data_IF_826937577584
#
_entry.id   IF_826937577584
#
_cell.length_a   1.000
_cell.length_b   1.000
_cell.length_c   1.000
_cell.angle_alpha   90.00
_cell.angle_beta   90.00
_cell.angle_gamma   90.00
#
_symmetry.space_group_name_H-M   'P 1'
#
loop_
_entity.id
_entity.type
_entity.pdbx_description
1 polymer ?
#
# COMPACT_ATOMS: atom_id res chain seq x y z
N UNK A 1 18.81 -23.25 -28.41
CA UNK A 1 19.69 -24.29 -27.42
C UNK A 1 18.78 -25.68 -27.38
N UNK A 2 17.38 -25.58 -27.12
CA UNK A 2 16.70 -27.45 -26.89
C UNK A 2 16.46 -27.67 -27.81
N UNK A 3 16.34 -26.98 -28.96
CA UNK A 3 16.13 -27.39 -30.35
C UNK A 3 17.43 -27.74 -31.26
N UNK A 4 17.93 -27.12 -30.80
CA UNK A 4 19.41 -27.45 -31.31
C UNK A 4 19.97 -28.69 -31.37
N UNK A 5 19.44 -29.51 -29.62
CA UNK A 5 20.07 -30.91 -29.42
C UNK A 5 18.93 -31.52 -29.15
N UNK A 6 17.74 -31.03 -30.34
CA UNK A 6 16.41 -32.41 -30.45
C UNK A 6 16.52 -32.90 -29.43
N UNK A 7 15.95 -32.14 -27.85
CA UNK A 7 15.20 -32.56 -27.10
C UNK A 7 13.44 -31.97 -26.80
N UNK A 8 12.96 -32.64 -26.78
CA UNK A 8 11.44 -32.29 -26.36
C UNK A 8 11.41 -31.53 -24.88
N UNK A 9 10.48 -31.01 -25.07
CA UNK A 9 9.91 -30.30 -23.81
C UNK A 9 9.74 -31.23 -22.59
N UNK A 10 9.76 -32.33 -22.70
CA UNK A 10 8.84 -33.38 -21.69
C UNK A 10 10.63 -34.39 -21.21
N UNK A 11 11.24 -34.32 -22.26
CA UNK A 11 12.54 -34.71 -22.30
C UNK A 11 13.35 -33.71 -20.89
N UNK A 12 13.75 -32.92 -21.33
CA UNK A 12 13.89 -31.81 -20.34
C UNK A 12 13.53 -31.49 -19.33
N UNK A 13 12.06 -31.80 -19.14
CA UNK A 13 11.38 -31.49 -17.57
C UNK A 13 11.67 -32.83 -17.13
N UNK A 14 11.76 -34.16 -17.36
CA UNK A 14 12.16 -35.36 -16.57
C UNK A 14 13.60 -35.43 -16.20
N UNK A 15 15.08 -34.10 -17.05
CA UNK A 15 16.35 -34.41 -16.47
C UNK A 15 16.16 -33.13 -15.67
N UNK A 16 15.59 -31.92 -15.75
CA UNK A 16 15.71 -31.30 -15.08
C UNK A 16 15.00 -30.91 -13.34
N UNK A 17 13.85 -31.41 -13.52
CA UNK A 17 12.74 -31.50 -12.43
C UNK A 17 11.33 -30.31 -13.09
N UNK A 18 12.00 -29.65 -13.75
CA UNK A 18 11.11 -28.16 -13.91
C UNK A 18 9.98 -28.62 -14.96
N UNK A 19 8.79 -28.48 -14.73
CA UNK A 19 7.82 -28.06 -14.74
C UNK A 19 7.49 -27.97 -16.45
N UNK A 20 7.53 -28.40 -17.46
CA UNK A 20 7.39 -28.48 -18.92
C UNK A 20 6.32 -27.72 -19.38
N UNK A 21 5.51 -26.97 -18.61
CA UNK A 21 4.61 -25.78 -18.70
C UNK A 21 5.44 -24.71 -18.21
N UNK A 22 6.41 -24.60 -17.95
CA UNK A 22 6.93 -23.55 -17.16
C UNK A 22 8.16 -23.71 -18.03
N UNK A 23 9.14 -24.53 -18.52
CA UNK A 23 9.94 -24.36 -19.38
C UNK A 23 9.62 -23.42 -20.78
N UNK A 24 7.77 -24.12 -21.27
CA UNK A 24 7.85 -23.60 -22.43
C UNK A 24 7.34 -21.83 -22.01
N UNK A 25 7.06 -21.35 -20.84
CA UNK A 25 7.21 -20.13 -21.04
C UNK A 25 8.42 -19.40 -20.51
N UNK A 26 9.25 -19.78 -20.44
CA UNK A 26 10.73 -19.64 -20.39
C UNK A 26 11.56 -19.45 -21.78
N UNK A 27 10.87 -20.58 -22.61
CA UNK A 27 11.75 -20.25 -24.25
C UNK A 27 10.93 -19.21 -24.64
N UNK A 28 9.18 -19.13 -24.55
CA UNK A 28 8.63 -18.07 -24.77
C UNK A 28 9.11 -16.38 -24.30
N UNK A 29 9.69 -16.52 -23.19
CA UNK A 29 9.59 -15.10 -22.58
C UNK A 29 8.86 -14.77 -22.29
N UNK A 30 7.45 -15.43 -21.50
CA UNK A 30 7.05 -15.37 -20.08
C UNK A 30 7.03 -15.34 -18.85
N UNK A 31 8.38 -15.93 -19.01
CA UNK A 31 8.81 -15.73 -17.53
C UNK A 31 10.22 -15.87 -17.57
N UNK A 32 11.38 -15.03 -16.66
CA UNK A 32 11.82 -15.50 -16.13
C UNK A 32 12.51 -16.65 -15.34
N UNK A 33 13.86 -17.32 -15.60
CA UNK A 33 14.38 -18.52 -14.71
C UNK A 33 14.43 -17.93 -13.75
N UNK A 34 14.59 -18.65 -12.83
CA UNK A 34 15.97 -18.39 -11.70
C UNK A 34 17.42 -19.24 -12.12
N UNK A 35 18.23 -18.44 -10.91
CA UNK A 35 19.63 -18.77 -11.08
C UNK A 35 19.40 -20.02 -11.59
N UNK A 36 19.20 -20.96 -10.32
CA UNK A 36 19.30 -22.55 -10.25
C UNK A 36 18.39 -23.31 -11.34
N UNK A 37 17.55 -22.53 -12.08
CA UNK A 37 17.07 -23.27 -13.22
C UNK A 37 17.80 -23.10 -14.23
N UNK A 38 18.45 -21.62 -14.72
CA UNK A 38 19.65 -21.65 -15.43
C UNK A 38 20.68 -22.27 -15.62
N UNK A 39 21.28 -22.50 -13.98
CA UNK A 39 22.52 -23.48 -14.30
C UNK A 39 22.07 -25.03 -14.30
N UNK A 40 20.65 -25.69 -14.17
CA UNK A 40 20.07 -27.04 -14.54
C UNK A 40 20.46 -27.13 -15.81
N UNK A 41 19.37 -25.85 -16.20
CA UNK A 41 19.13 -26.20 -17.70
C UNK A 41 20.88 -25.79 -18.97
N UNK A 42 21.68 -25.07 -18.31
CA UNK A 42 22.92 -25.06 -19.17
C UNK A 42 23.37 -26.55 -18.67
N UNK A 43 23.45 -26.84 -17.56
CA UNK A 43 24.34 -28.75 -17.57
C UNK A 43 23.58 -29.46 -18.65
N UNK A 44 22.25 -29.85 -18.76
CA UNK A 44 21.28 -30.11 -19.55
C UNK A 44 21.47 -30.21 -21.08
N UNK A 45 21.87 -28.78 -21.62
CA UNK A 45 22.17 -28.10 -22.71
C UNK A 45 23.30 -28.14 -23.35
N UNK A 46 24.53 -28.92 -22.20
CA UNK A 46 25.81 -28.68 -22.28
C UNK A 46 26.40 -27.56 -23.23
N UNK A 47 26.06 -26.61 -22.15
CA UNK A 47 26.84 -24.90 -22.32
C UNK A 47 27.29 -24.36 -21.58
N UNK A 48 28.82 -24.20 -22.25
CA UNK A 48 29.68 -24.22 -21.47
C UNK A 48 29.96 -23.15 -21.15
N UNK A 49 29.53 -22.01 -21.48
CA UNK A 49 29.18 -20.76 -20.72
C UNK A 49 27.97 -20.31 -20.02
N UNK A 50 27.70 -20.91 -18.88
CA UNK A 50 27.13 -20.51 -17.81
C UNK A 50 26.66 -19.18 -17.53
N UNK A 51 27.88 -18.68 -17.48
CA UNK A 51 28.12 -17.19 -16.78
C UNK A 51 27.58 -16.38 -17.62
N UNK A 52 27.41 -16.23 -19.28
CA UNK A 52 27.18 -15.51 -20.43
C UNK A 52 24.87 -15.58 -19.79
N UNK A 53 24.91 -17.30 -20.24
CA UNK A 53 23.14 -17.13 -19.62
C UNK A 53 22.62 -16.39 -18.58
N UNK A 54 23.54 -16.53 -17.17
CA UNK A 54 23.12 -15.20 -16.03
C UNK A 54 23.32 -14.29 -16.15
N UNK A 55 24.60 -13.85 -16.94
CA UNK A 55 24.56 -12.71 -17.30
C UNK A 55 23.31 -11.55 -18.29
N UNK A 56 22.76 -12.95 -18.98
CA UNK A 56 21.57 -12.37 -20.22
C UNK A 56 20.02 -12.66 -19.20
N UNK A 57 19.99 -13.41 -18.13
CA UNK A 57 18.93 -13.37 -17.70
C UNK A 57 18.95 -12.30 -16.73
N UNK A 58 19.95 -11.57 -16.04
CA UNK A 58 19.94 -10.35 -15.20
C UNK A 58 19.66 -9.31 -16.29
N UNK A 59 19.83 -9.26 -16.95
CA UNK A 59 19.68 -8.33 -18.19
C UNK A 59 18.40 -8.09 -18.34
N UNK A 60 17.94 -9.44 -18.23
CA UNK A 60 16.67 -9.58 -18.85
C UNK A 60 15.82 -9.04 -17.41
N UNK A 61 16.11 -9.21 -16.45
CA UNK A 61 15.34 -9.12 -15.15
C UNK A 61 15.44 -7.56 -14.66
N UNK A 62 16.93 -6.53 -15.42
CA UNK A 62 16.65 -5.50 -15.01
C UNK A 62 16.23 -4.87 -15.46
N UNK A 63 15.74 -4.87 -17.09
CA UNK A 63 14.84 -4.69 -18.00
C UNK A 63 13.67 -4.36 -17.52
N UNK A 64 13.28 -6.16 -17.14
CA UNK A 64 11.54 -6.24 -16.65
C UNK A 64 11.10 -4.87 -15.84
N UNK A 65 12.19 -4.64 -14.61
CA UNK A 65 12.14 -4.17 -13.68
C UNK A 65 12.16 -2.29 -13.91
N UNK A 66 13.23 -1.94 -14.95
CA UNK A 66 12.96 -0.26 -15.38
C UNK A 66 11.95 -0.12 -16.18
N UNK A 67 10.91 -0.81 -16.54
CA UNK A 67 9.90 -0.57 -17.28
C UNK A 67 9.64 0.06 -18.33
N UNK A 68 10.81 -0.13 -18.96
CA UNK A 68 10.98 0.99 -20.37
C UNK A 68 10.67 0.65 -21.47
N UNK A 69 9.30 1.74 -21.30
CA UNK A 69 8.37 1.70 -23.01
C UNK A 69 9.03 2.13 -23.77
N UNK A 70 10.50 2.96 -23.60
CA UNK A 70 10.77 3.22 -24.93
C UNK A 70 12.30 2.56 -25.69
N UNK A 71 12.20 2.03 -26.61
CA UNK A 71 13.34 0.80 -26.84
C UNK A 71 14.28 1.71 -27.19
N UNK A 72 14.59 2.95 -27.06
CA UNK A 72 15.80 4.13 -27.60
C UNK A 72 16.67 4.21 -26.13
N UNK A 73 15.79 4.50 -25.68
CA UNK A 73 16.38 4.67 -24.13
C UNK A 73 17.42 3.05 -23.48
N UNK A 74 15.83 2.58 -23.53
CA UNK A 74 16.76 0.71 -23.03
C UNK A 74 18.05 0.79 -24.14
N UNK A 75 18.07 1.12 -25.48
CA UNK A 75 19.84 0.55 -26.09
C UNK A 75 20.80 1.94 -25.53
N UNK A 76 20.20 2.76 -24.84
CA UNK A 76 21.34 3.75 -24.87
C UNK A 76 21.82 3.35 -23.29
N UNK A 77 21.03 2.87 -22.28
CA UNK A 77 21.06 2.53 -21.37
C UNK A 77 22.16 1.30 -21.01
N UNK A 78 21.82 0.14 -22.32
CA UNK A 78 22.52 -0.88 -22.46
C UNK A 78 23.72 -0.57 -23.03
N UNK A 79 23.89 0.02 -24.25
CA UNK A 79 25.15 0.48 -24.44
C UNK A 79 26.28 1.13 -23.85
N UNK A 80 25.40 2.27 -22.95
CA UNK A 80 26.75 3.09 -21.66
C UNK A 80 27.12 2.08 -20.92
N UNK A 81 26.00 0.96 -20.32
CA UNK A 81 26.55 -0.27 -19.28
C UNK A 81 27.66 -1.11 -19.87
N UNK A 82 27.29 -1.52 -21.47
CA UNK A 82 28.81 -2.02 -21.97
C UNK A 82 29.51 -1.43 -22.26
N UNK A 83 30.02 -0.23 -22.57
CA UNK A 83 30.92 0.53 -22.38
C UNK A 83 32.01 0.35 -21.51
N UNK A 84 31.15 0.40 -19.88
CA UNK A 84 30.78 0.83 -18.37
C UNK A 84 31.85 -0.77 -18.10
N UNK A 85 31.15 -2.34 -18.06
CA UNK A 85 31.65 -3.20 -17.90
C UNK A 85 32.74 -3.50 -18.35
N UNK A 86 33.22 -3.08 -19.46
CA UNK A 86 34.66 -2.89 -20.07
C UNK A 86 35.57 -2.40 -18.58
N UNK A 87 35.12 -1.34 -17.68
CA UNK A 87 36.15 -0.72 -16.98
C UNK A 87 36.11 -0.80 -15.44
N UNK A 88 35.44 -2.05 -15.05
CA UNK A 88 35.32 -2.53 -13.78
C UNK A 88 34.41 -2.21 -12.62
N UNK A 89 34.31 -2.82 -11.46
CA UNK A 89 33.13 -2.70 -10.39
C UNK A 89 32.98 -1.69 -9.61
N UNK A 90 32.99 -0.33 -10.14
CA UNK A 90 32.68 0.76 -9.97
C UNK A 90 31.62 1.07 -10.36
N UNK A 91 31.31 0.64 -11.45
CA UNK A 91 29.92 0.77 -12.31
C UNK A 91 28.90 0.16 -11.95
N UNK A 92 29.10 -1.19 -11.55
CA UNK A 92 28.04 -1.98 -11.07
C UNK A 92 27.13 -1.40 -10.03
N UNK A 93 28.05 -0.70 -9.06
CA UNK A 93 27.32 -0.06 -8.07
C UNK A 93 26.48 1.17 -8.64
N UNK A 94 26.95 1.73 -9.24
CA UNK A 94 25.99 2.99 -9.90
C UNK A 94 24.99 2.75 -10.49
N UNK A 95 24.92 1.31 -11.29
CA UNK A 95 23.52 0.30 -12.05
C UNK A 95 22.71 0.08 -10.77
N UNK A 96 23.08 -0.63 -10.06
CA UNK A 96 22.68 -0.76 -8.85
C UNK A 96 22.04 0.52 -7.93
N UNK A 97 22.97 1.48 -8.02
CA UNK A 97 22.06 2.83 -7.32
C UNK A 97 20.99 2.83 -8.19
N UNK A 98 20.85 3.14 -9.71
CA UNK A 98 20.11 3.93 -10.18
C UNK A 98 18.66 2.93 -9.73
N UNK A 99 19.31 1.62 -9.56
CA UNK A 99 17.40 0.70 -9.60
C UNK A 99 17.33 0.66 -8.13
N UNK A 100 18.24 1.20 -7.13
CA UNK A 100 18.10 1.25 -5.93
C UNK A 100 17.02 2.90 -5.83
N UNK A 101 17.76 3.73 -6.87
CA UNK A 101 17.44 4.68 -6.58
C UNK A 101 15.76 5.12 -6.56
N UNK A 102 15.20 4.49 -7.08
CA UNK A 102 14.16 5.01 -7.69
C UNK A 102 13.36 5.50 -5.65
N UNK A 103 12.74 6.03 -5.73
CA UNK A 103 11.78 6.87 -4.75
C UNK A 103 10.79 5.52 -4.85
N UNK A 104 9.89 5.01 -3.74
CA UNK A 104 9.01 4.12 -3.34
C UNK A 104 7.65 5.01 -3.58
N UNK A 105 6.73 4.16 -4.50
CA UNK A 105 5.38 4.93 -4.56
C UNK A 105 4.54 5.06 -3.84
N UNK A 106 3.41 6.04 -3.62
CA UNK A 106 2.44 5.75 -2.58
C UNK A 106 1.64 4.26 -2.01
N UNK A 107 1.84 4.06 -3.54
CA UNK A 107 0.60 2.67 -3.93
C UNK A 107 1.21 1.43 -3.83
N UNK A 108 2.25 1.14 -3.32
CA UNK A 108 3.39 0.45 -3.09
C UNK A 108 3.57 -0.73 -1.95
N UNK A 109 2.11 -0.33 -0.61
CA UNK A 109 2.14 -0.76 0.74
C UNK A 109 1.44 -1.52 0.43
N UNK A 110 1.53 -2.97 1.07
CA UNK A 110 0.26 -3.86 1.34
C UNK A 110 -0.66 -3.28 1.81
N UNK A 111 -1.95 -2.88 1.56
CA UNK A 111 -3.36 -2.43 2.63
C UNK A 111 -4.80 -3.50 2.05
N UNK A 112 -5.24 -3.57 2.92
CA UNK A 112 -6.43 -3.93 2.52
C UNK A 112 -7.64 -3.24 1.78
N UNK A 113 -8.25 -3.25 1.40
CA UNK A 113 -9.15 -1.96 0.43
C UNK A 113 -8.42 -0.86 -0.35
N UNK A 114 -6.86 -1.34 -0.63
CA UNK A 114 -6.38 -0.44 -1.68
C UNK A 114 -7.61 -0.03 -3.03
N UNK A 115 -7.92 1.16 -3.50
CA UNK A 115 -8.62 1.25 -4.37
C UNK A 115 -7.45 1.76 -5.37
N UNK A 116 -6.26 1.52 -5.51
CA UNK A 116 -5.31 1.81 -6.41
C UNK A 116 -6.04 1.35 -7.89
N UNK A 117 -6.01 0.17 -7.95
CA UNK A 117 -6.13 0.02 -9.32
C UNK A 117 -8.08 0.70 -10.11
N UNK A 118 -8.73 0.79 -9.44
CA UNK A 118 -9.80 1.61 -9.25
C UNK A 118 -9.80 2.87 -9.80
N UNK A 119 -8.21 3.95 -9.40
CA UNK A 119 -8.51 5.35 -9.02
C UNK A 119 -9.11 5.81 -10.53
N UNK A 120 -8.75 5.19 -11.76
CA UNK A 120 -8.84 6.49 -12.61
C UNK A 120 -10.55 5.90 -13.06
N UNK A 121 -11.07 5.12 -12.55
CA UNK A 121 -12.26 5.01 -12.55
C UNK A 121 -13.16 5.44 -12.04
N UNK A 122 -12.71 5.73 -10.66
CA UNK A 122 -13.72 6.60 -9.98
C UNK A 122 -13.29 8.23 -10.21
N UNK A 123 -12.37 8.43 -10.13
CA UNK A 123 -11.85 9.92 -10.77
C UNK A 123 -12.99 10.04 -12.02
N UNK A 124 -13.06 9.20 -13.10
CA UNK A 124 -13.72 9.51 -14.17
C UNK A 124 -15.16 9.85 -13.85
N UNK A 125 -15.66 8.86 -13.13
CA UNK A 125 -16.86 9.22 -12.69
C UNK A 125 -17.39 10.54 -12.19
N UNK A 126 -16.88 10.39 -11.08
CA UNK A 126 -16.82 11.81 -10.25
C UNK A 126 -16.48 12.87 -11.10
N UNK A 127 -15.72 13.19 -12.33
CA UNK A 127 -15.39 13.99 -12.82
C UNK A 127 -16.82 14.41 -14.37
N UNK A 128 -17.10 12.89 -14.17
CA UNK A 128 -18.54 13.37 -15.31
C UNK A 128 -19.72 13.71 -14.66
N UNK A 129 -20.13 13.25 -13.45
CA UNK A 129 -21.12 13.17 -12.64
C UNK A 129 -21.25 14.65 -11.41
N UNK A 130 -20.02 15.22 -11.36
CA UNK A 130 -20.19 16.18 -10.76
C UNK A 130 -19.66 17.56 -11.47
N UNK A 131 -20.05 19.01 -10.72
CA UNK A 131 -20.58 20.59 -11.65
C UNK A 131 -20.19 20.75 -10.58
N UNK A 132 -19.04 21.94 -10.83
CA UNK A 132 -18.85 23.34 -10.04
C UNK A 132 -18.26 23.02 -8.94
N UNK A 133 -17.69 22.20 -9.03
CA UNK A 133 -16.84 21.59 -7.89
C UNK A 133 -15.12 21.61 -7.79
N UNK A 134 -14.48 22.29 -6.59
CA UNK A 134 -13.07 22.56 -6.36
C UNK A 134 -12.68 22.16 -5.36
N UNK A 135 -13.46 21.53 -4.08
CA UNK A 135 -13.05 21.12 -2.74
C UNK A 135 -13.63 19.74 -2.75
N UNK A 136 -12.22 18.62 -2.21
CA UNK A 136 -12.55 17.26 -2.37
C UNK A 136 -12.42 16.95 -0.83
N UNK A 137 -12.82 16.16 -0.05
CA UNK A 137 -13.37 16.06 1.17
C UNK A 137 -12.50 13.73 1.03
N UNK A 138 -11.38 13.14 1.26
CA UNK A 138 -11.32 11.88 1.24
C UNK A 138 -11.36 11.25 2.96
N UNK A 139 -12.75 11.06 3.32
CA UNK A 139 -13.22 10.87 4.73
C UNK A 139 -12.87 9.77 5.39
N UNK A 140 -12.52 8.46 4.63
CA UNK A 140 -11.51 7.57 5.08
C UNK A 140 -10.48 6.98 4.23
N UNK A 141 -9.25 8.13 4.06
CA UNK A 141 -8.20 7.83 2.84
C UNK A 141 -7.29 6.38 2.89
N UNK A 142 -7.25 5.75 4.20
CA UNK A 142 -6.68 4.53 3.77
C UNK A 142 -5.07 4.75 3.75
N UNK A 143 -5.20 4.27 2.50
CA UNK A 143 -3.71 4.29 1.61
C UNK A 143 -3.48 5.65 1.15
N UNK A 144 -4.56 6.66 1.05
CA UNK A 144 -4.29 7.92 0.59
C UNK A 144 -3.98 8.35 -1.49
N UNK A 145 -4.21 6.86 -2.12
CA UNK A 145 -4.42 6.97 -3.52
C UNK A 145 -5.57 7.44 -3.94
N UNK A 146 -6.65 7.73 -3.51
CA UNK A 146 -8.24 8.55 -3.89
C UNK A 146 -7.25 10.18 -3.62
N UNK A 147 -6.88 10.84 -2.38
CA UNK A 147 -6.32 12.02 -1.68
C UNK A 147 -5.21 12.12 -3.16
N UNK A 148 -3.88 11.45 -3.10
CA UNK A 148 -3.10 11.34 -3.93
C UNK A 148 -3.75 12.00 -5.94
N UNK A 149 -4.74 11.12 -6.09
CA UNK A 149 -5.78 11.43 -7.47
C UNK A 149 -5.96 12.51 -7.19
N UNK A 150 -7.00 13.25 -6.38
CA UNK A 150 -7.81 14.68 -5.95
C UNK A 150 -6.67 15.22 -5.87
N UNK A 151 -5.51 15.86 -5.78
CA UNK A 151 -4.75 16.66 -5.68
C UNK A 151 -3.88 17.44 -6.79
N UNK A 152 -4.08 16.42 -7.69
CA UNK A 152 -4.54 16.53 -9.09
C UNK A 152 -5.46 17.08 -10.15
N UNK A 153 -6.96 17.38 -8.98
CA UNK A 153 -8.00 17.44 -10.30
C UNK A 153 -8.70 18.56 -9.24
N UNK A 154 -8.42 19.07 -7.90
CA UNK A 154 -9.03 19.72 -7.25
C UNK A 154 -8.15 20.76 -6.71
N UNK A 155 -8.84 21.63 -6.63
CA UNK A 155 -8.15 23.07 -5.95
C UNK A 155 -7.79 23.06 -4.65
N UNK A 156 -8.41 22.68 -4.08
CA UNK A 156 -8.53 22.04 -2.48
C UNK A 156 -8.59 20.67 -1.78
N UNK A 157 -7.63 19.86 -1.48
CA UNK A 157 -8.57 18.53 -0.59
C UNK A 157 -8.45 18.50 1.04
N UNK A 158 -8.96 18.22 1.16
CA UNK A 158 -9.17 17.28 3.01
C UNK A 158 -9.05 16.14 2.82
N UNK A 159 -8.37 15.33 3.80
CA UNK A 159 -7.93 14.19 3.74
C UNK A 159 -7.84 13.82 5.56
N UNK A 160 -8.42 12.59 6.01
CA UNK A 160 -8.80 12.04 6.65
C UNK A 160 -8.72 10.90 7.21
N UNK A 161 -7.88 10.15 7.97
CA UNK A 161 -8.04 8.53 8.60
C UNK A 161 -7.84 8.53 10.26
N UNK A 162 -8.24 7.58 11.00
CA UNK A 162 -8.23 7.82 12.37
C UNK A 162 -7.14 6.43 12.55
N UNK A 163 -5.77 6.27 11.72
CA UNK A 163 -4.84 5.74 12.01
C UNK A 163 -3.41 7.03 11.90
N UNK A 164 -2.87 6.49 12.77
CA UNK A 164 -1.85 7.40 13.38
C UNK A 164 -0.52 6.65 12.37
N UNK A 165 -0.53 5.84 11.83
CA UNK A 165 0.25 5.21 10.53
C UNK A 165 0.58 6.03 8.99
N UNK A 166 -1.50 6.06 8.85
CA UNK A 166 -1.77 7.06 7.97
C UNK A 166 -1.38 8.46 7.86
N UNK A 167 -1.70 9.08 8.87
CA UNK A 167 -1.54 10.11 9.09
C UNK A 167 0.08 11.21 9.09
N UNK A 168 0.79 10.12 9.27
CA UNK A 168 2.74 10.48 9.21
C UNK A 168 2.62 10.28 7.72
N UNK A 169 1.86 8.78 6.83
CA UNK A 169 2.03 8.80 5.49
C UNK A 169 1.67 9.72 4.90
N UNK A 170 0.38 10.55 4.91
CA UNK A 170 0.25 11.71 4.09
C UNK A 170 1.22 13.13 4.66
N UNK A 171 1.23 12.73 5.76
CA UNK A 171 2.02 13.79 5.84
C UNK A 171 3.67 13.87 5.04
N UNK A 172 4.45 12.71 5.03
CA UNK A 172 5.33 12.31 4.17
C UNK A 172 5.17 11.95 2.64
N UNK A 173 3.96 12.12 2.25
CA UNK A 173 4.20 11.82 0.57
C UNK A 173 3.66 13.07 0.05
N UNK A 174 2.52 13.88 0.44
CA UNK A 174 2.22 14.98 0.52
C UNK A 174 1.87 16.11 1.18
N UNK A 175 2.21 16.27 2.34
CA UNK A 175 1.59 17.11 3.56
C UNK A 175 2.73 18.41 2.89
N UNK A 176 2.33 19.41 3.29
CA UNK A 176 2.82 20.96 3.52
C UNK A 176 4.36 20.89 4.08
N UNK A 177 5.32 21.35 3.68
CA UNK A 177 6.46 21.65 4.64
C UNK A 177 7.62 21.63 3.60
N UNK A 178 9.02 22.43 3.62
CA UNK A 178 9.93 21.83 2.96
C UNK A 178 10.81 20.83 4.23
N UNK A 179 11.62 19.99 2.82
CA UNK A 179 12.63 19.03 3.48
C UNK A 179 13.97 19.01 2.32
N UNK A 180 14.90 18.77 2.80
CA UNK A 180 16.20 18.49 2.78
C UNK A 180 16.67 17.09 2.14
N UNK A 181 16.12 16.72 0.80
CA UNK A 181 16.20 15.24 0.36
C UNK A 181 18.26 14.47 0.21
N UNK A 182 18.86 15.76 0.24
CA UNK A 182 20.39 15.25 0.76
C UNK A 182 21.15 14.93 2.25
N UNK A 183 20.15 15.73 3.03
CA UNK A 183 19.79 14.80 4.50
C UNK A 183 19.12 14.00 4.74
N UNK A 184 18.32 13.34 4.12
CA UNK A 184 17.31 12.50 4.38
C UNK A 184 18.22 11.25 3.61
N UNK A 185 18.77 11.73 2.47
CA UNK A 185 19.54 10.86 1.83
C UNK A 185 20.61 10.32 2.74
N UNK A 186 21.70 10.89 3.70
CA UNK A 186 22.40 10.74 4.32
C UNK A 186 22.42 10.10 5.46
N UNK A 187 20.65 10.39 6.43
CA UNK A 187 20.10 9.26 7.02
C UNK A 187 20.47 7.79 7.07
N UNK A 188 19.24 7.61 5.36
CA UNK A 188 19.46 6.32 4.61
C UNK A 188 20.72 5.52 4.54
N UNK A 189 21.74 6.40 4.01
CA UNK A 189 22.98 6.05 3.88
C UNK A 189 23.52 5.34 5.37
N UNK A 190 23.40 6.02 5.81
CA UNK A 190 24.12 5.70 7.02
C UNK A 190 23.45 4.75 8.06
N UNK A 191 22.02 4.34 7.43
CA UNK A 191 21.34 3.39 8.31
C UNK A 191 21.35 1.97 7.38
N UNK A 192 21.95 1.80 5.95
CA UNK A 192 21.75 0.96 4.96
C UNK A 192 23.39 0.45 5.50
N UNK A 193 24.46 1.26 6.24
CA UNK A 193 25.44 0.83 6.24
C UNK A 193 26.14 0.14 7.90
N UNK A 194 24.66 -0.07 8.80
CA UNK A 194 24.72 -0.40 10.18
C UNK A 194 24.47 -2.06 9.74
N UNK A 195 25.66 -2.71 10.50
CA UNK A 195 25.63 -4.15 10.43
C UNK A 195 24.78 -4.45 12.25
N UNK A 196 23.60 -4.99 11.66
CA UNK A 196 22.41 -5.44 12.56
C UNK A 196 22.79 -6.62 13.31
N UNK A 197 24.02 -7.23 13.37
CA UNK A 197 24.42 -8.66 14.14
C UNK A 197 25.38 -7.71 15.54
N UNK A 198 25.24 -6.42 15.39
CA UNK A 198 26.39 -5.54 16.00
C UNK A 198 25.52 -4.81 17.21
N UNK A 199 24.25 -4.72 16.62
CA UNK A 199 23.18 -3.65 17.38
C UNK A 199 22.60 -4.60 18.61
N UNK A 200 22.27 -3.67 19.94
CA UNK A 200 21.78 -4.62 20.76
C UNK A 200 20.34 -4.55 20.62
N UNK A 201 19.51 -5.43 21.38
CA UNK A 201 18.11 -5.60 21.21
C UNK A 201 17.90 -4.71 21.80
N UNK A 202 16.45 -4.89 21.26
CA UNK A 202 15.73 -3.21 21.48
C UNK A 202 14.22 -3.55 21.66
N UNK A 203 13.11 -2.47 21.97
CA UNK A 203 11.61 -2.70 21.97
C UNK A 203 11.20 -3.27 21.05
N UNK A 204 11.47 -2.86 19.62
CA UNK A 204 11.06 -3.73 18.91
C UNK A 204 11.62 -5.09 18.08
N UNK A 205 13.05 -5.35 18.51
CA UNK A 205 13.01 -7.02 18.11
C UNK A 205 12.67 -7.95 19.47
N UNK A 206 12.60 -7.04 20.68
CA UNK A 206 12.10 -8.21 21.53
C UNK A 206 10.52 -8.88 21.58
N UNK A 207 9.75 -8.18 20.96
CA UNK A 207 8.34 -7.86 20.77
C UNK A 207 7.64 -8.87 19.34
N UNK A 208 8.63 -7.90 18.62
CA UNK A 208 8.55 -8.14 16.86
C UNK A 208 9.12 -9.45 15.90
N UNK A 209 10.53 -9.22 16.64
CA UNK A 209 11.56 -10.35 15.88
C UNK A 209 11.29 -11.79 15.96
N UNK A 210 12.02 -12.94 15.19
CA UNK A 210 11.43 -14.06 14.83
C UNK A 210 9.50 -14.61 14.81
N UNK A 211 9.05 -13.45 14.72
CA UNK A 211 7.58 -13.51 14.42
C UNK A 211 7.12 -12.91 13.49
N UNK A 212 7.12 -11.77 13.27
CA UNK A 212 6.37 -10.57 12.20
C UNK A 212 7.32 -10.04 10.97
N UNK A 213 8.79 -10.13 11.52
CA UNK A 213 10.46 -9.72 10.70
C UNK A 213 11.16 -11.11 11.23
N UNK A 214 11.94 -10.96 10.39
CA UNK A 214 13.49 -11.70 11.21
C UNK A 214 14.39 -10.66 12.29
N UNK A 215 14.76 -11.98 13.04
CA UNK A 215 15.48 -10.67 14.60
C UNK A 215 16.25 -9.89 13.96
N UNK A 216 17.65 -10.33 13.35
CA UNK A 216 18.17 -9.03 12.93
C UNK A 216 17.95 -7.67 12.33
N UNK A 217 16.85 -7.77 11.18
CA UNK A 217 15.71 -6.80 10.55
C UNK A 217 15.21 -6.19 11.80
N UNK A 218 14.35 -7.02 12.94
CA UNK A 218 14.23 -6.38 13.56
C UNK A 218 14.37 -5.35 14.90
N UNK A 219 15.55 -6.08 15.22
CA UNK A 219 16.88 -4.27 15.49
C UNK A 219 16.99 -3.81 15.01
N UNK A 220 17.31 -3.63 13.70
CA UNK A 220 17.73 -2.37 12.85
C UNK A 220 16.59 -1.69 12.84
N UNK A 221 15.66 -1.91 12.57
CA UNK A 221 13.68 -1.33 12.33
C UNK A 221 13.64 -0.59 14.14
N UNK A 222 14.15 -1.40 15.31
CA UNK A 222 14.03 -0.93 16.49
C UNK A 222 15.49 0.32 16.91
N UNK A 223 16.66 -0.22 16.55
CA UNK A 223 17.51 1.09 16.56
C UNK A 223 17.24 2.25 15.00
N UNK A 224 17.34 2.30 13.82
CA UNK A 224 16.41 2.73 13.07
C UNK A 224 15.26 3.83 14.10
N UNK A 225 14.16 3.53 14.23
CA UNK A 225 13.37 4.14 14.97
C UNK A 225 13.45 4.84 16.63
N UNK A 226 14.23 4.59 16.68
CA UNK A 226 15.30 4.90 17.96
C UNK A 226 15.84 6.70 17.53
N UNK A 227 16.70 5.94 16.55
CA UNK A 227 17.52 7.22 16.33
C UNK A 227 16.92 8.72 15.48
N UNK A 228 16.01 8.06 14.75
CA UNK A 228 14.73 9.34 14.09
C UNK A 228 14.09 9.95 15.65
N UNK A 229 13.95 9.15 16.45
CA UNK A 229 13.40 10.04 17.82
C UNK A 229 14.33 10.75 18.89
N UNK A 230 15.30 10.56 18.79
CA UNK A 230 16.59 11.01 19.03
C UNK A 230 17.26 12.09 18.71
N UNK A 231 17.12 12.31 17.21
CA UNK A 231 17.20 13.21 16.10
C UNK A 231 16.28 14.13 16.41
N UNK A 232 15.14 14.32 16.98
CA UNK A 232 13.90 14.44 16.30
C UNK A 232 13.90 16.18 16.05
N UNK A 233 14.60 16.76 17.24
CA UNK A 233 14.88 18.25 17.42
C UNK A 233 15.31 19.01 15.86
N UNK A 234 16.27 17.90 15.05
CA UNK A 234 17.39 18.40 14.18
C UNK A 234 16.23 18.35 13.19
N UNK A 235 15.46 17.59 12.73
CA UNK A 235 14.34 17.52 11.73
C UNK A 235 13.51 18.30 11.89
N UNK A 236 12.84 19.01 10.28
CA UNK A 236 11.67 19.43 10.07
C UNK A 236 10.57 18.52 10.36
N UNK A 237 9.42 19.20 10.66
CA UNK A 237 8.51 18.02 10.85
C UNK A 237 8.11 16.98 9.62
N UNK A 238 8.20 17.62 8.06
CA UNK A 238 8.43 16.72 6.89
C UNK A 238 9.23 15.65 6.80
N UNK A 239 10.33 16.23 7.36
CA UNK A 239 11.55 15.09 6.87
C UNK A 239 11.42 14.38 8.29
N UNK A 240 10.90 14.46 9.41
CA UNK A 240 10.53 13.47 10.82
C UNK A 240 9.42 12.57 9.53
N UNK A 241 8.92 12.87 9.32
CA UNK A 241 7.40 11.96 8.22
C UNK A 241 8.36 10.99 7.39
N UNK A 242 8.91 11.73 6.74
CA UNK A 242 9.39 10.75 5.72
C UNK A 242 10.42 9.59 6.21
N UNK A 243 11.39 9.94 7.19
CA UNK A 243 12.09 8.74 7.78
C UNK A 243 11.45 7.96 8.34
N UNK A 244 9.89 8.30 8.95
CA UNK A 244 9.22 7.11 9.62
C UNK A 244 8.35 6.50 8.47
N UNK A 245 7.80 7.22 7.22
CA UNK A 245 7.21 6.31 6.32
C UNK A 245 7.86 5.50 4.86
N UNK A 246 9.49 5.98 5.19
CA UNK A 246 10.66 5.90 4.30
C UNK A 246 10.84 3.98 5.10
N UNK A 247 10.55 4.11 6.37
CA UNK A 247 10.68 3.00 7.48
C UNK A 247 9.86 2.17 7.22
N UNK A 248 8.48 2.85 6.80
CA UNK A 248 7.46 1.59 7.49
C UNK A 248 7.15 0.97 5.71
N UNK A 249 7.70 1.49 4.63
CA UNK A 249 7.66 1.33 3.59
C UNK A 249 8.31 0.59 3.00
N UNK A 250 9.83 0.37 3.69
CA UNK A 250 10.89 -0.64 3.02
C UNK A 250 10.70 -1.93 4.23
N UNK A 251 10.02 -2.01 5.60
CA UNK A 251 9.95 -3.28 6.23
C UNK A 251 8.30 -3.71 6.01
N UNK A 252 7.89 -3.30 5.23
CA UNK A 252 6.25 -4.04 4.60
C UNK A 252 6.39 -4.87 4.16
N UNK A 253 7.20 -4.87 3.15
CA UNK A 253 7.57 -6.25 2.41
C UNK A 253 8.26 -7.31 2.67
N UNK A 254 8.87 -6.95 3.69
CA UNK A 254 9.97 -8.03 4.82
C UNK A 254 9.46 -8.40 5.73
N UNK A 255 7.71 -8.21 6.26
CA UNK A 255 6.84 -8.32 7.13
C UNK A 255 5.97 -9.71 6.75
N UNK A 256 6.52 -11.21 7.59
CA UNK A 256 6.30 -12.65 7.68
C UNK A 256 4.84 -12.31 7.66
N UNK A 257 4.20 -12.04 7.25
CA UNK A 257 2.51 -11.97 7.06
C UNK A 257 2.05 -11.77 5.54
N UNK A 258 0.42 -12.27 5.82
CA UNK A 258 -0.36 -12.35 4.73
C UNK A 258 -0.82 -10.90 4.35
N UNK A 259 -0.50 -9.24 4.57
CA UNK A 259 -0.20 -8.49 4.38
C UNK A 259 -1.09 -7.71 5.30
N UNK A 260 -1.39 -8.17 6.99
CA UNK A 260 -1.72 -7.90 8.08
C UNK A 260 -1.06 -8.30 9.25
N UNK A 261 -1.03 -7.64 10.28
CA UNK A 261 -0.32 -8.19 11.59
C UNK A 261 -1.37 -9.21 12.28
N UNK A 262 -2.52 -9.34 12.10
CA UNK A 262 -3.12 -10.13 13.03
C UNK A 262 -2.98 -11.30 13.13
N UNK A 263 -2.01 -12.05 12.29
CA UNK A 263 -1.68 -13.13 12.70
C UNK A 263 -0.18 -13.05 11.48
N UNK A 264 0.66 -14.04 12.08
CA UNK A 264 1.93 -14.33 11.64
C UNK A 264 2.28 -15.88 10.55
N UNK A 265 3.00 -15.39 9.56
CA UNK A 265 3.18 -16.56 9.22
C UNK A 265 4.28 -17.81 9.72
N UNK A 266 3.59 -19.08 10.36
CA UNK A 266 4.28 -19.81 11.12
C UNK A 266 5.34 -20.93 10.08
N UNK A 267 6.17 -20.30 9.17
CA UNK A 267 7.06 -20.97 8.50
C UNK A 267 8.67 -20.01 8.64
N UNK A 268 9.63 -20.88 8.57
CA UNK A 268 11.39 -19.61 9.14
C UNK A 268 11.08 -18.74 8.13
N UNK A 269 11.74 -17.85 8.64
CA UNK A 269 11.59 -16.82 8.23
C UNK A 269 12.81 -16.71 7.34
N UNK A 270 12.32 -16.57 5.66
CA UNK A 270 13.39 -16.29 5.09
C UNK A 270 14.50 -15.03 5.26
N UNK A 271 15.66 -15.04 5.26
CA UNK A 271 17.10 -13.84 5.31
C UNK A 271 16.58 -12.81 4.29
N UNK A 272 16.37 -11.75 4.43
CA UNK A 272 16.57 -10.86 3.45
C UNK A 272 16.93 -9.74 4.22
N UNK A 273 17.73 -9.13 3.84
CA UNK A 273 18.31 -7.80 4.65
C UNK A 273 17.46 -6.22 4.40
N UNK A 274 17.27 -5.77 5.33
CA UNK A 274 16.48 -4.32 4.92
C UNK A 274 17.41 -3.50 4.69
N UNK A 275 17.39 -2.98 3.22
CA UNK A 275 17.91 -2.06 2.82
C UNK A 275 17.17 -0.72 2.50
N UNK A 276 17.07 0.19 2.89
CA UNK A 276 16.07 1.45 3.08
C UNK A 276 16.00 2.18 1.73
N UNK A 277 15.21 2.27 0.49
CA UNK A 277 15.14 3.60 -0.26
C UNK A 277 13.83 4.71 0.19
N UNK A 278 14.23 5.94 -0.28
CA UNK A 278 13.13 7.05 -0.16
C UNK A 278 12.28 6.51 -0.66
N UNK A 279 10.95 7.15 0.14
CA UNK A 279 9.53 7.36 -0.90
C UNK A 279 9.62 8.70 -1.54
N UNK A 280 8.82 8.47 -2.51
CA UNK A 280 8.20 9.74 -3.26
C UNK A 280 7.44 10.52 -2.03
N UNK A 281 8.36 12.04 -2.13
CA UNK A 281 7.19 12.51 -0.97
C UNK A 281 7.72 14.25 -2.31
N UNK A 282 6.39 14.46 -1.81
CA UNK A 282 6.11 15.67 -2.66
C UNK A 282 5.15 17.00 -1.30
N UNK A 283 5.32 18.41 -2.04
CA UNK A 283 4.88 19.07 -0.41
C UNK A 283 3.74 19.76 -2.15
N UNK A 284 2.72 19.73 -1.14
CA UNK A 284 1.16 20.47 -1.37
C UNK A 284 1.09 21.38 -0.48
N UNK A 285 0.41 22.64 -1.14
CA UNK A 285 0.07 23.68 0.35
C UNK A 285 -1.58 23.69 0.08
N UNK A 286 -2.17 22.90 -1.27
CA UNK A 286 -3.89 22.66 -1.09
C UNK A 286 -3.97 21.62 -0.42
N UNK A 287 -3.54 21.16 0.32
CA UNK A 287 -4.19 20.01 0.83
C UNK A 287 -4.31 20.44 3.34
N UNK A 288 -5.34 20.06 3.27
CA UNK A 288 -5.46 19.78 5.05
C UNK A 288 -5.31 18.25 5.28
N UNK A 289 -4.70 18.04 6.28
CA UNK A 289 -4.54 16.45 6.54
C UNK A 289 -5.13 16.64 7.84
N UNK A 290 -6.31 15.87 8.20
CA UNK A 290 -6.74 15.22 9.59
C UNK A 290 -6.50 13.70 10.27
N UNK A 291 -6.52 13.52 11.62
CA UNK A 291 -6.66 12.16 11.92
C UNK A 291 -7.38 12.59 13.33
N UNK A 292 -8.71 12.28 12.81
CA UNK A 292 -10.15 12.24 13.71
C UNK A 292 -11.28 11.30 13.26
N UNK A 293 -12.11 11.32 14.45
CA UNK A 293 -13.57 10.66 14.10
C UNK A 293 -13.98 11.03 12.43
N UNK A 294 -14.67 10.26 11.38
CA UNK A 294 -15.24 11.19 10.19
C UNK A 294 -16.62 11.66 10.85
N UNK A 295 -17.45 11.21 11.85
CA UNK A 295 -18.56 11.64 11.62
C UNK A 295 -18.19 13.12 12.63
N UNK A 296 -17.53 12.88 13.70
CA UNK A 296 -17.14 14.43 14.10
C UNK A 296 -16.70 15.58 13.46
N UNK A 297 -15.81 15.54 12.46
CA UNK A 297 -14.98 15.93 11.21
C UNK A 297 -16.25 16.49 10.44
N UNK A 298 -17.25 15.67 10.27
CA UNK A 298 -18.18 15.83 8.96
C UNK A 298 -18.91 17.19 9.59
N UNK A 299 -19.12 16.94 10.90
CA UNK A 299 -20.03 18.10 11.65
C UNK A 299 -19.35 19.80 11.17
N UNK A 300 -17.83 19.88 10.88
CA UNK A 300 -17.94 20.97 10.82
C UNK A 300 -16.99 21.65 9.42
N UNK A 301 -16.49 20.38 8.58
CA UNK A 301 -15.92 20.29 7.79
C UNK A 301 -16.63 21.09 6.27
N UNK A 302 -16.52 21.58 5.84
CA UNK A 302 -17.52 22.30 4.53
C UNK A 302 -16.58 22.13 3.16
N UNK A 303 -17.16 20.43 1.96
CA UNK A 303 -16.38 21.01 0.83
C UNK A 303 -17.53 20.55 -0.46
N UNK A 304 -17.07 20.27 -1.50
CA UNK A 304 -17.88 20.33 -2.82
C UNK A 304 -18.30 18.63 -2.98
N UNK A 305 -17.10 18.21 -3.11
CA UNK A 305 -17.19 16.62 -2.75
C UNK A 305 -17.20 15.96 -1.31
N UNK A 306 -17.58 14.68 -1.15
CA UNK A 306 -16.58 13.92 0.00
C UNK A 306 -17.28 11.90 -0.81
N UNK A 307 -15.55 12.10 -0.54
CA UNK A 307 -15.92 10.44 -1.05
C UNK A 307 -15.42 10.08 0.36
N UNK A 308 -16.14 8.45 0.49
CA UNK A 308 -16.23 7.92 1.46
C UNK A 308 -16.20 6.41 1.20
N UNK A 309 -15.23 5.46 1.49
CA UNK A 309 -14.89 4.25 1.39
C UNK A 309 -14.47 3.33 3.09
N UNK A 310 -15.50 3.45 3.80
CA UNK A 310 -16.05 3.25 5.20
C UNK A 310 -14.75 1.75 5.45
N UNK A 311 -14.61 1.26 6.27
CA UNK A 311 -14.40 -0.36 6.56
C UNK A 311 -15.52 -0.99 7.02
N UNK A 312 -15.75 -2.27 5.73
CA UNK A 312 -16.49 -2.65 5.35
C UNK A 312 -17.25 -3.95 5.93
N UNK A 313 -16.21 -4.55 7.06
CA UNK A 313 -16.62 -5.51 8.18
C UNK A 313 -16.04 -5.31 9.35
N UNK A 314 -16.17 -6.39 10.02
CA UNK A 314 -15.80 -6.54 11.64
C UNK A 314 -14.50 -6.16 12.00
N UNK A 315 -13.69 -6.13 10.93
CA UNK A 315 -11.89 -5.99 11.29
C UNK A 315 -11.69 -4.68 11.73
N UNK A 316 -11.13 -4.45 12.77
CA UNK A 316 -10.66 -3.10 12.72
C UNK A 316 -9.06 -2.99 12.26
N UNK A 317 -9.22 -2.12 11.73
CA UNK A 317 -7.94 -1.11 10.95
C UNK A 317 -6.28 -0.96 12.01
N UNK A 318 -6.93 -0.70 13.04
CA UNK A 318 -6.07 -0.54 14.05
C UNK A 318 -5.21 -1.89 15.30
N UNK A 319 -6.29 -2.76 14.93
CA UNK A 319 -5.60 -4.35 14.78
C UNK A 319 -5.09 -4.96 14.42
N UNK A 320 -5.04 -4.72 13.05
CA UNK A 320 -4.31 -5.12 11.43
C UNK A 320 -3.19 -4.77 11.39
N UNK A 321 -2.97 -3.15 11.90
CA UNK A 321 -1.73 -2.56 11.34
C UNK A 321 -1.55 -1.83 12.39
N UNK A 322 -1.59 -2.62 14.08
CA UNK A 322 -0.93 -2.65 14.99
C UNK A 322 0.57 -2.45 14.73
N UNK A 323 1.07 -2.97 14.55
CA UNK A 323 2.67 -2.82 14.65
C UNK A 323 3.48 -1.66 13.74
N UNK A 324 2.67 -0.87 13.03
CA UNK A 324 3.06 -0.13 12.48
C UNK A 324 2.36 1.51 13.18
N UNK A 325 1.28 0.82 13.90
CA UNK A 325 0.93 1.96 14.82
C UNK A 325 1.48 2.28 16.40
N UNK A 326 2.22 1.03 16.69
CA UNK A 326 2.97 0.75 17.80
C UNK A 326 4.79 1.79 17.31
N UNK A 327 5.45 1.11 15.50
CA UNK A 327 6.39 2.30 15.24
C UNK A 327 6.30 3.48 15.49
N UNK A 328 4.84 4.19 15.07
CA UNK A 328 4.93 5.48 14.57
C UNK A 328 4.74 6.36 15.98
N UNK A 329 3.88 5.92 16.96
CA UNK A 329 3.96 6.43 18.30
C UNK A 329 4.57 6.51 18.91
N UNK A 330 5.38 5.33 18.93
CA UNK A 330 6.73 4.86 19.56
C UNK A 330 7.16 5.12 21.15
N UNK A 331 5.61 4.82 21.56
CA UNK A 331 5.12 5.08 23.25
C UNK A 331 5.80 3.26 24.00
N UNK A 332 6.10 2.59 23.25
CA UNK A 332 6.20 1.33 23.53
C UNK A 332 5.09 0.71 24.60
N UNK A 333 4.21 0.54 24.15
CA UNK A 333 2.91 0.30 25.20
C UNK A 333 3.33 -1.46 25.52
N UNK A 334 3.02 -1.91 26.59
CA UNK A 334 2.56 -3.27 27.35
C UNK A 334 1.91 -4.14 25.44
N UNK A 335 2.57 -5.41 25.25
CA UNK A 335 1.27 -6.06 24.20
C UNK A 335 0.87 -7.39 24.68
N UNK A 336 -0.35 -7.69 24.11
CA UNK A 336 -0.65 -8.70 24.67
C UNK A 336 -1.24 -9.55 23.50
N UNK A 337 -1.84 -10.73 23.79
CA UNK A 337 -2.21 -12.24 23.17
C UNK A 337 -0.28 -12.30 22.55
N UNK A 338 -1.31 -13.39 21.64
CA UNK A 338 -0.36 -14.06 20.86
C UNK A 338 0.04 -13.08 19.39
N UNK A 339 -0.75 -12.16 18.90
CA UNK A 339 -0.62 -10.98 17.62
C UNK A 339 -0.04 -9.84 18.18
N UNK A 340 0.44 -9.92 19.79
CA UNK A 340 1.24 -8.86 20.33
C UNK A 340 0.71 -7.38 20.27
N UNK A 341 -0.29 -7.21 20.50
CA UNK A 341 -1.46 -6.16 20.46
C UNK A 341 -1.38 -5.23 21.51
N UNK A 342 -1.07 -3.78 21.44
CA UNK A 342 -1.18 -2.86 22.30
C UNK A 342 -2.34 -2.59 23.17
N UNK A 343 -3.01 -2.28 24.14
CA UNK A 343 -3.96 -2.12 24.43
C UNK A 343 -5.44 -1.10 23.40
N UNK A 344 -6.47 -1.59 23.24
CA UNK A 344 -7.63 -0.91 21.58
C UNK A 344 -7.63 0.89 21.94
N UNK A 345 -7.29 0.88 20.96
CA UNK A 345 -7.44 2.19 20.38
C UNK A 345 -7.81 2.78 18.96
N UNK A 346 -8.44 3.86 18.44
CA UNK A 346 -9.46 4.24 17.28
C UNK A 346 -9.76 3.78 16.96
N UNK A 347 -10.66 2.28 17.44
CA UNK A 347 -11.86 2.01 17.11
C UNK A 347 -12.64 2.53 16.32
N UNK A 348 -13.09 1.65 15.17
CA UNK A 348 -13.89 2.17 14.39
C UNK A 348 -15.57 1.63 14.52
N UNK A 349 -16.30 2.41 15.17
CA UNK A 349 -18.06 2.17 14.82
C UNK A 349 -18.43 1.59 13.75
N UNK A 350 -17.53 1.73 12.58
CA UNK A 350 -18.13 0.99 11.43
C UNK A 350 -17.94 -0.23 11.20
N UNK A 351 -16.72 -1.02 11.89
CA UNK A 351 -16.57 -1.99 12.18
C UNK A 351 -17.40 -2.99 13.44
N UNK A 352 -18.55 -2.16 13.87
CA UNK A 352 -19.54 -2.90 14.85
C UNK A 352 -20.86 -3.39 14.38
N UNK A 353 -21.95 -3.21 15.12
CA UNK A 353 -23.30 -3.37 14.94
C UNK A 353 -23.81 -1.92 14.65
N UNK A 354 -22.98 -1.48 14.77
CA UNK A 354 -23.71 0.28 14.91
C UNK A 354 -23.21 0.57 13.40
N UNK A 355 -22.90 0.33 12.30
CA UNK A 355 -21.82 0.99 11.29
C UNK A 355 -23.12 1.39 10.26
N UNK A 356 -24.44 1.08 10.53
CA UNK A 356 -25.54 1.62 9.78
C UNK A 356 -25.59 3.18 10.58
N UNK A 357 -26.12 2.77 11.59
CA UNK A 357 -26.42 4.51 12.75
C UNK A 357 -25.26 5.29 12.31
N UNK A 358 -23.85 4.65 12.54
CA UNK A 358 -22.37 5.83 12.11
C UNK A 358 -22.50 6.59 10.61
N UNK A 359 -22.96 5.41 9.61
CA UNK A 359 -22.84 5.64 8.36
C UNK A 359 -24.46 6.75 7.99
N UNK A 360 -25.26 6.60 8.58
CA UNK A 360 -26.78 7.46 8.40
C UNK A 360 -26.16 8.97 9.46
N UNK A 361 -25.59 8.71 10.23
CA UNK A 361 -24.92 9.78 11.30
C UNK A 361 -23.90 11.03 10.24
N UNK A 362 -23.06 10.43 9.76
CA UNK A 362 -22.33 11.33 8.85
C UNK A 362 -22.92 11.64 7.51
N UNK A 363 -23.94 10.89 6.86
CA UNK A 363 -24.04 11.03 5.64
C UNK A 363 -25.24 12.40 6.21
N UNK A 364 -25.53 12.61 6.95
CA UNK A 364 -26.94 13.53 7.40
C UNK A 364 -26.02 15.08 7.96
N UNK A 365 -24.93 14.62 8.49
CA UNK A 365 -23.72 16.02 8.53
C UNK A 365 -22.94 16.48 7.86
N UNK A 366 -22.70 15.89 6.56
CA UNK A 366 -21.46 16.23 5.81
C UNK A 366 -22.41 17.48 5.04
N UNK A 367 -21.23 18.23 5.01
CA UNK A 367 -21.80 19.52 4.10
C UNK A 367 -20.99 19.60 3.03
N UNK A 368 -21.67 19.36 1.90
CA UNK A 368 -21.59 19.32 0.49
C UNK A 368 -22.21 18.96 -0.65
N UNK A 369 -21.66 19.52 -1.48
CA UNK A 369 -22.78 19.44 -2.53
C UNK A 369 -22.87 17.81 -3.26
N UNK A 370 -22.12 16.93 -3.62
CA UNK A 370 -22.05 15.50 -3.91
C UNK A 370 -21.25 14.73 -2.57
N UNK A 371 -22.16 13.57 -2.44
CA UNK A 371 -21.61 12.20 -1.80
C UNK A 371 -21.42 11.16 -2.56
N UNK A 372 -20.02 10.85 -2.11
CA UNK A 372 -19.49 9.56 -3.78
C UNK A 372 -19.32 8.78 -2.47
N UNK A 373 -19.84 7.43 -2.37
CA UNK A 373 -19.58 5.99 -1.73
C UNK A 373 -19.02 4.88 -2.57
N UNK A 374 -18.25 4.77 -2.38
CA UNK A 374 -17.19 3.26 -2.88
C UNK A 374 -17.72 2.08 -2.01
N UNK A 375 -18.25 1.36 -2.41
CA UNK A 375 -18.85 0.00 -1.37
C UNK A 375 -18.69 -1.36 -2.34
N UNK A 376 -18.16 -2.74 -1.63
CA UNK A 376 -18.22 -3.27 -2.57
C UNK A 376 -19.83 -4.58 -2.14
N UNK A 377 -19.50 -6.00 -3.18
CA UNK A 377 -20.77 -6.62 -3.29
C UNK A 377 -20.49 -7.90 -2.37
N UNK A 378 -19.35 -7.81 -1.49
CA UNK A 378 -18.80 -8.80 -0.86
C UNK A 378 -19.63 -9.48 0.36
N UNK A 379 -20.74 -9.61 -0.25
CA UNK A 379 -22.19 -10.33 1.02
C UNK A 379 -22.13 -11.42 1.27
N UNK A 380 -21.78 -12.75 0.33
CA UNK A 380 -21.42 -13.90 0.60
C UNK A 380 -20.77 -14.25 1.40
N UNK A 381 -19.62 -14.18 2.44
CA UNK A 381 -18.58 -14.72 2.48
C UNK A 381 -18.98 -15.75 3.56
N UNK A 382 -17.89 -16.94 3.47
CA UNK A 382 -17.58 -17.99 4.50
C UNK A 382 -17.93 -17.83 6.26
N UNK A 383 -17.27 -16.79 5.89
CA UNK A 383 -16.71 -15.85 7.13
C UNK A 383 -17.24 -15.02 7.68
N UNK A 384 -18.39 -14.74 9.13
CA UNK A 384 -19.21 -13.83 9.65
C UNK A 384 -18.15 -12.47 9.95
N UNK A 385 -17.12 -12.73 10.18
CA UNK A 385 -16.20 -11.68 10.12
C UNK A 385 -15.79 -10.61 8.71
N UNK A 386 -15.96 -11.52 7.83
CA UNK A 386 -15.75 -10.88 6.33
C UNK A 386 -17.05 -10.56 5.82
N UNK A 387 -18.43 -10.61 6.70
CA UNK A 387 -19.36 -10.03 6.04
C UNK A 387 -19.57 -8.42 6.34
N UNK A 388 -19.77 -7.88 4.95
CA UNK A 388 -20.22 -6.47 5.14
C UNK A 388 -21.29 -5.83 6.25
N UNK A 389 -21.05 -4.87 7.05
CA UNK A 389 -21.94 -4.87 8.28
C UNK A 389 -22.99 -3.59 7.63
N UNK A 390 -22.80 -3.30 6.78
CA UNK A 390 -23.76 -1.94 6.51
C UNK A 390 -24.62 -2.37 4.59
N UNK A 391 -25.52 -3.00 4.13
CA UNK A 391 -26.23 -3.43 3.14
C UNK A 391 -26.06 -2.52 2.12
N UNK A 392 -26.23 -3.45 0.96
CA UNK A 392 -26.56 -1.89 0.05
C UNK A 392 -27.70 -1.18 -0.41
N UNK A 393 -28.25 -2.05 -0.18
CA UNK A 393 -29.87 -1.74 0.15
C UNK A 393 -30.23 -0.49 0.83
N UNK A 394 -29.07 -0.64 2.30
CA UNK A 394 -29.52 -0.09 3.41
C UNK A 394 -28.44 1.48 3.19
N UNK A 395 -27.23 1.50 2.33
CA UNK A 395 -26.59 2.53 1.76
C UNK A 395 -27.44 3.73 1.21
N UNK A 396 -28.04 2.71 -0.03
CA UNK A 396 -28.59 3.78 -1.52
C UNK A 396 -29.92 4.25 -0.42
N UNK A 397 -30.46 3.60 0.66
CA UNK A 397 -31.78 3.80 0.99
C UNK A 397 -31.23 5.38 1.83
N UNK A 398 -30.46 5.45 2.79
CA UNK A 398 -29.79 6.26 3.61
C UNK A 398 -29.50 7.55 2.73
N UNK A 399 -28.90 7.21 1.03
CA UNK A 399 -28.38 8.22 0.32
C UNK A 399 -29.90 9.18 -0.26
N UNK A 400 -30.68 8.22 -0.62
CA UNK A 400 -32.16 8.78 -1.10
C UNK A 400 -32.49 9.46 -0.23
N UNK A 401 -32.17 9.47 1.24
CA UNK A 401 -33.12 10.41 1.88
C UNK A 401 -32.29 11.92 2.06
N UNK A 402 -30.98 11.83 1.38
CA UNK A 402 -30.36 13.30 1.16
C UNK A 402 -30.35 13.13 -0.12
N UNK A 403 -30.92 12.93 -1.21
CA UNK A 403 -30.62 13.94 -2.78
C UNK A 403 -31.13 12.79 -3.87
N UNK A 404 -30.39 13.19 -4.75
CA UNK A 404 -30.44 12.06 -6.08
C UNK A 404 -29.66 11.02 -6.38
N UNK A 405 -29.34 9.55 -6.26
CA UNK A 405 -28.08 8.65 -6.03
C UNK A 405 -28.25 7.89 -7.47
N UNK A 406 -27.02 8.06 -8.18
CA UNK A 406 -27.08 6.92 -8.78
C UNK A 406 -25.91 6.10 -8.56
N UNK A 407 -25.92 4.56 -9.37
CA UNK A 407 -24.81 4.28 -9.09
C UNK A 407 -23.96 3.42 -10.47
N UNK A 408 -22.90 3.58 -9.99
CA UNK A 408 -21.83 2.51 -10.71
C UNK A 408 -21.42 1.62 -10.78
N UNK A 409 -20.89 0.49 -11.94
CA UNK A 409 -20.44 -0.79 -12.17
C UNK A 409 -19.16 -0.97 -11.88
N UNK A 410 -18.01 -1.28 -11.17
CA UNK A 410 -16.69 -2.16 -12.01
C UNK A 410 -16.70 -3.62 -11.72
N UNK A 411 -16.26 -3.99 -12.81
CA UNK A 411 -16.47 -5.17 -12.99
C UNK A 411 -15.25 -5.83 -12.81
N UNK A 412 -14.12 -5.42 -11.95
CA UNK A 412 -12.68 -5.59 -11.23
C UNK A 412 -12.73 -6.68 -10.30
N UNK A 413 -11.41 -7.65 -10.87
CA UNK A 413 -11.44 -9.22 -9.97
C UNK A 413 -9.86 -8.17 -9.10
N UNK A 414 -11.14 -8.43 -7.93
CA UNK A 414 -10.00 -8.24 -6.77
C UNK A 414 -8.69 -9.16 -6.05
N UNK A 415 -7.60 -9.02 -6.20
CA UNK A 415 -6.55 -9.69 -5.02
C UNK A 415 -6.94 -10.39 -4.04
N UNK A 416 -7.35 -11.82 -4.17
CA UNK A 416 -8.11 -12.32 -2.59
C UNK A 416 -6.61 -13.16 -2.24
N UNK A 417 -6.66 -13.04 -1.13
CA UNK A 417 -5.49 -13.97 -0.55
C UNK A 417 -6.18 -15.30 0.28
N UNK A 418 -7.28 -15.52 -0.22
CA UNK A 418 -7.90 -16.56 0.56
C UNK A 418 -8.67 -17.53 -0.94
N UNK A 419 -8.65 -18.76 -0.72
CA UNK A 419 -9.45 -19.74 -2.00
C UNK A 419 -10.80 -19.53 -1.80
N UNK A 420 -10.90 -18.68 -2.09
CA UNK A 420 -12.96 -18.24 -2.69
C UNK A 420 -12.93 -17.62 -4.00
N UNK A 421 -13.13 -18.78 -5.05
CA UNK A 421 -13.64 -18.60 -6.43
C UNK A 421 -14.83 -17.84 -5.84
N UNK A 422 -14.81 -16.12 -5.97
CA UNK A 422 -16.39 -15.55 -6.50
C UNK A 422 -16.04 -15.08 -7.65
N UNK A 423 -16.86 -15.48 -8.94
CA UNK A 423 -16.85 -14.87 -10.21
C UNK A 423 -17.45 -13.52 -10.54
N UNK A 424 -18.08 -12.79 -9.15
CA UNK A 424 -18.31 -11.66 -9.59
C UNK A 424 -18.52 -10.55 -8.20
N UNK A 425 -17.14 -10.30 -8.16
CA UNK A 425 -17.11 -9.28 -7.52
C UNK A 425 -16.97 -8.01 -8.01
N UNK A 426 -17.85 -7.19 -7.67
CA UNK A 426 -18.45 -6.08 -7.99
C UNK A 426 -17.68 -4.59 -7.19
N UNK A 427 -16.99 -3.77 -7.73
CA UNK A 427 -17.12 -2.23 -6.91
C UNK A 427 -18.05 -1.75 -7.63
N UNK A 428 -18.71 -0.68 -6.44
CA UNK A 428 -19.93 -0.02 -6.62
C UNK A 428 -19.42 1.21 -5.82
N UNK A 429 -19.93 2.47 -6.99
CA UNK A 429 -19.73 3.74 -6.73
C UNK A 429 -21.25 4.32 -6.50
N UNK A 430 -21.22 4.74 -5.54
CA UNK A 430 -22.84 5.51 -5.32
C UNK A 430 -22.85 7.34 -5.50
N UNK A 431 -23.19 8.26 -6.22
CA UNK A 431 -23.22 9.50 -6.35
C UNK A 431 -24.40 10.03 -6.01
N UNK A 432 -24.33 10.63 -5.47
CA UNK A 432 -25.66 11.32 -4.20
C UNK A 432 -25.44 12.94 -4.71
N UNK A 433 -26.26 13.32 -5.89
CA UNK A 433 -26.12 15.00 -5.96
C UNK A 433 -27.26 15.36 -4.87
N UNK A 434 -27.11 16.14 -3.55
CA UNK A 434 -27.09 16.71 -2.13
C UNK A 434 -28.19 17.43 -2.49
N UNK A 435 -29.67 17.46 -1.93
CA UNK A 435 -30.69 18.06 -1.85
C UNK A 435 -31.02 18.56 -0.67
N UNK A 436 -30.54 19.42 -0.41
CA UNK A 436 -30.84 20.05 1.26
C UNK A 436 -31.97 20.28 1.89
N UNK A 437 -32.87 20.35 0.93
CA UNK A 437 -34.20 20.62 1.69
C UNK A 437 -34.78 19.38 2.34
N UNK A 438 -34.61 18.32 1.15
CA UNK A 438 -34.94 16.75 1.24
C UNK A 438 -34.29 16.28 2.62
N UNK A 439 -32.86 16.64 2.64
CA UNK A 439 -32.01 16.29 3.74
C UNK A 439 -32.68 16.77 4.53
N UNK A 440 -32.98 18.05 5.52
CA UNK A 440 -33.64 18.57 6.20
C UNK A 440 -35.03 17.80 6.32
N UNK A 441 -35.64 17.78 5.78
CA UNK A 441 -37.13 17.04 6.08
C UNK A 441 -36.92 15.78 6.89
N UNK A 442 -35.84 14.77 5.56
CA UNK A 442 -35.63 13.92 6.17
C UNK A 442 -35.10 13.43 7.84
N UNK A 443 -34.29 14.21 7.90
CA UNK A 443 -33.42 14.31 9.61
C UNK A 443 -34.43 14.36 10.39
N UNK A 444 -35.18 13.48 11.00
CA UNK A 444 -35.70 13.36 12.29
C UNK A 444 -34.80 13.49 13.42
N UNK A 445 -34.31 14.72 14.63
CA UNK A 445 -33.62 14.44 15.70
C UNK A 445 -33.81 12.85 16.05
N UNK A 446 -32.95 12.01 16.31
CA UNK A 446 -33.44 10.81 17.25
C UNK A 446 -32.71 11.35 18.33
N UNK A 447 -33.62 11.80 19.15
CA UNK A 447 -33.75 12.18 20.17
C UNK A 447 -32.24 11.63 21.13
N UNK A 448 -31.37 12.61 22.01
CA UNK A 448 -30.84 12.28 22.51
C UNK A 448 -31.04 10.93 23.60
N UNK A 449 -31.09 9.77 23.31
CA UNK A 449 -32.06 8.67 24.62
C UNK A 449 -30.92 8.77 25.36
N UNK A 450 -30.03 8.78 26.12
CA UNK A 450 -29.10 8.89 27.56
C UNK A 450 -28.10 7.59 27.73
#
# INVERSE_FOLDING_TARGET
MREDKNLSLQQVSASSGIDSTLLSKFENGKRIASTEQVITLSKIYEFDDAATLLIQRQSDEIISKLNLSDSETALQILQAAEEKVVYGSQYLSLFMEAIYSKPIALESRRYIGSKAKLIEWIMNIIRTETKDVHTFFDVFAGTGVVTKAALSSFDYVFTNDFLHSNNIIYKAFFGDGDYDSYKIGDYLDRYNELDPTTLPENYFSENFGGKYFEHEVAKLVGYIRQDIEDNKDNLTSKEYCILIATLIYNIDKLANTVGHFEAYIKKPIKHQPLHLRMIESESYENIEIFKQDSNELARGLIADVAYIDPPYNSRQYCRFYHVYETLVKWDKPKLYGVALKPAPENMSRYCTSRAVDAFEDLIFNLQVKYIVVSYNNTYNSKSSSSENKITLEQIKNILDKCGTTKIFESSHRFFNAGKTDFNDHKELLFITEVDEDKKRQSFSPLLCRG
#
